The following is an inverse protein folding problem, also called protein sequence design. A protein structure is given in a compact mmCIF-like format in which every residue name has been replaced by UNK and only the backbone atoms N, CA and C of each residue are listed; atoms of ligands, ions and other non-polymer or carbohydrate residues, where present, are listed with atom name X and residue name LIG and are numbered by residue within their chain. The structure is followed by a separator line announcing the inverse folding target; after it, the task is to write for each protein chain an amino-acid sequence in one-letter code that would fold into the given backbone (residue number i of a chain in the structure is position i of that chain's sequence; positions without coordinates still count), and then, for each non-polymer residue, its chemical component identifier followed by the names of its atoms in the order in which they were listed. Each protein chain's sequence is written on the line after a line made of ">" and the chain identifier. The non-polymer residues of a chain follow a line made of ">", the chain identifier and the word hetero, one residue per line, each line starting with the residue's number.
data_IF_984714349708
#
_entry.id   IF_984714349708
#
_cell.length_a   1.000
_cell.length_b   1.000
_cell.length_c   1.000
_cell.angle_alpha   90.00
_cell.angle_beta   90.00
_cell.angle_gamma   90.00
#
_symmetry.space_group_name_H-M   'P 1'
#
loop_
_entity.id
_entity.type
_entity.pdbx_description
1 polymer ?
#
# COMPACT_ATOMS: atom_id res chain seq x y z
N UNK A 1 -7.71 14.63 -0.14
CA UNK A 1 -7.66 14.08 1.43
C UNK A 1 -7.44 12.47 1.52
N UNK A 2 -6.82 12.11 2.85
CA UNK A 2 -7.02 11.04 3.52
C UNK A 2 -6.71 10.94 4.86
N UNK A 3 -7.24 10.02 5.57
CA UNK A 3 -6.64 9.77 6.83
C UNK A 3 -5.48 8.78 6.95
N UNK A 4 -4.27 8.98 7.88
CA UNK A 4 -3.37 8.27 7.93
C UNK A 4 -2.06 8.68 8.42
N UNK A 5 -1.48 7.98 8.84
CA UNK A 5 -1.68 6.29 9.13
C UNK A 5 -1.81 5.96 10.39
N UNK A 6 -2.73 4.88 10.13
CA UNK A 6 -3.71 4.31 11.02
C UNK A 6 -3.06 2.65 11.45
N UNK A 7 -3.16 2.08 12.12
CA UNK A 7 -3.37 0.36 12.26
C UNK A 7 -2.71 -0.06 13.78
N UNK A 8 -1.48 -0.82 13.60
CA UNK A 8 -1.32 -1.70 14.36
C UNK A 8 -0.47 -1.94 14.75
N UNK A 9 0.97 -2.22 15.54
CA UNK A 9 2.06 -2.42 15.78
C UNK A 9 2.85 -3.53 14.82
N UNK A 10 3.68 -3.66 14.28
CA UNK A 10 4.28 -4.37 13.28
C UNK A 10 5.41 -5.73 14.26
N UNK A 11 5.81 -5.16 15.58
CA UNK A 11 6.92 -5.43 16.23
C UNK A 11 5.68 -6.13 17.95
N UNK A 12 6.34 -6.85 18.63
CA UNK A 12 5.89 -7.48 19.48
C UNK A 12 5.02 -6.44 20.63
N UNK A 13 3.54 -6.33 20.61
CA UNK A 13 2.70 -5.43 21.41
C UNK A 13 2.13 -6.37 22.51
N UNK A 14 1.71 -5.92 23.92
CA UNK A 14 1.03 -6.67 24.35
C UNK A 14 -0.50 -7.09 23.76
N UNK A 15 -1.14 -7.81 23.88
CA UNK A 15 -2.64 -7.98 23.54
C UNK A 15 -3.80 -6.91 23.58
N UNK A 16 -3.61 -6.46 24.43
CA UNK A 16 -4.36 -5.04 25.36
C UNK A 16 -3.98 -3.78 24.26
N UNK A 17 -2.83 -3.32 24.09
CA UNK A 17 -1.98 -2.61 22.85
C UNK A 17 -2.93 -2.78 21.12
N UNK A 18 -2.93 -3.98 21.09
CA UNK A 18 -2.91 -4.53 19.48
C UNK A 18 -4.48 -4.11 19.32
N UNK A 19 -5.53 -4.36 20.38
CA UNK A 19 -6.87 -4.38 20.29
C UNK A 19 -7.03 -2.65 21.00
N UNK A 20 -6.43 -2.21 21.47
CA UNK A 20 -6.98 -1.03 21.27
C UNK A 20 -6.41 0.17 20.13
N UNK A 21 -5.43 -0.22 19.32
CA UNK A 21 -4.80 -0.34 17.48
C UNK A 21 -5.99 -0.19 16.74
N UNK A 22 -6.74 -1.68 17.09
CA UNK A 22 -7.69 -1.82 16.28
C UNK A 22 -9.25 -1.45 16.64
N UNK A 23 -9.37 -0.65 17.77
CA UNK A 23 -10.48 -0.20 17.86
C UNK A 23 -10.72 1.11 17.25
N UNK A 24 -9.14 2.00 17.40
CA UNK A 24 -9.13 3.35 16.71
C UNK A 24 -9.05 2.85 15.14
N UNK A 25 -8.66 1.83 14.78
CA UNK A 25 -8.62 1.49 13.10
C UNK A 25 -10.11 1.20 12.77
N UNK A 26 -11.00 1.08 13.42
CA UNK A 26 -12.46 0.75 13.18
C UNK A 26 -13.53 1.84 13.06
N UNK A 27 -12.33 3.08 13.87
CA UNK A 27 -13.29 4.29 14.40
C UNK A 27 -12.77 5.36 12.94
N UNK A 28 -11.43 4.95 12.70
CA UNK A 28 -11.15 5.32 11.21
C UNK A 28 -11.43 5.74 10.20
N UNK A 29 -11.75 4.36 10.15
CA UNK A 29 -12.24 3.47 9.19
C UNK A 29 -14.23 3.91 8.49
N UNK A 30 -14.78 4.37 9.76
CA UNK A 30 -15.92 5.07 9.87
C UNK A 30 -16.01 6.50 9.82
N UNK A 31 -14.75 7.34 10.18
CA UNK A 31 -14.69 8.39 9.60
C UNK A 31 -14.42 8.64 8.49
N UNK A 32 -13.75 7.56 7.77
CA UNK A 32 -13.17 7.75 6.24
C UNK A 32 -14.83 7.30 5.38
N UNK A 33 -15.48 6.81 5.99
CA UNK A 33 -16.48 6.57 5.17
C UNK A 33 -17.36 7.87 4.64
N UNK A 34 -17.39 8.85 5.79
CA UNK A 34 -17.88 9.91 6.42
C UNK A 34 -17.69 11.01 5.18
N UNK A 35 -16.29 10.59 5.63
CA UNK A 35 -15.50 12.03 4.31
C UNK A 35 -15.25 11.42 3.07
N UNK A 36 -15.69 10.77 2.77
CA UNK A 36 -15.49 9.30 1.28
C UNK A 36 -14.12 9.91 0.69
N UNK A 37 -13.13 9.70 2.01
CA UNK A 37 -11.90 10.13 1.88
C UNK A 37 -10.95 8.56 1.64
N UNK A 38 -9.37 8.73 1.39
CA UNK A 38 -8.62 7.47 1.03
C UNK A 38 -8.09 7.80 2.95
N UNK A 39 -7.77 5.94 3.06
CA UNK A 39 -7.52 5.73 4.44
C UNK A 39 -5.97 4.63 4.21
N UNK A 40 -4.67 5.05 4.90
CA UNK A 40 -3.58 4.36 4.96
C UNK A 40 -3.57 3.55 5.99
N UNK A 41 -3.24 2.10 6.01
CA UNK A 41 -3.61 1.12 7.29
C UNK A 41 -1.70 0.48 7.45
N UNK A 42 -1.05 1.08 7.86
CA UNK A 42 -0.11 0.62 9.24
C UNK A 42 -0.18 -0.49 9.82
N UNK A 43 -0.31 -1.73 9.34
CA UNK A 43 -0.06 -2.92 10.25
C UNK A 43 1.21 -3.82 9.78
N UNK A 44 1.02 -5.51 10.78
CA UNK A 44 2.22 -6.09 10.19
C UNK A 44 1.98 -6.93 8.76
N UNK A 45 3.21 -7.18 8.50
CA UNK A 45 3.03 -7.90 7.10
C UNK A 45 3.11 -9.50 7.34
N UNK A 46 1.42 -9.72 7.31
CA UNK A 46 1.29 -11.27 8.12
C UNK A 46 0.86 -12.35 6.92
N UNK A 47 0.79 -11.77 5.79
CA UNK A 47 0.58 -12.46 3.97
C UNK A 47 -1.16 -12.03 4.62
N UNK A 48 -1.27 -13.11 3.66
CA UNK A 48 -2.98 -13.22 3.86
C UNK A 48 -4.28 -13.30 4.79
N UNK A 49 -3.46 -13.44 5.27
CA UNK A 49 -4.16 -13.43 7.16
C UNK A 49 -4.09 -11.90 7.97
N UNK A 50 -3.21 -11.55 7.19
CA UNK A 50 -3.47 -9.72 7.34
C UNK A 50 -4.45 -9.32 6.17
N UNK A 51 -4.55 -9.73 5.03
CA UNK A 51 -5.13 -9.10 4.13
C UNK A 51 -6.83 -9.16 4.22
N UNK A 52 -7.17 -10.65 5.05
CA UNK A 52 -8.17 -11.16 5.48
C UNK A 52 -8.34 -10.30 6.36
N UNK A 53 -7.81 -10.14 7.89
CA UNK A 53 -8.44 -8.86 8.55
C UNK A 53 -8.59 -7.70 8.11
N UNK A 54 -7.98 -7.16 7.52
CA UNK A 54 -7.97 -5.85 6.76
C UNK A 54 -9.14 -5.84 6.19
N UNK A 55 -10.03 -6.68 5.21
CA UNK A 55 -10.42 -6.94 4.10
C UNK A 55 -11.91 -6.98 4.57
N UNK A 56 -12.13 -7.82 6.17
CA UNK A 56 -12.94 -8.01 6.57
C UNK A 56 -13.45 -6.84 7.43
N UNK A 57 -12.89 -5.64 7.64
CA UNK A 57 -12.75 -3.92 8.25
C UNK A 57 -13.66 -3.09 7.40
N UNK A 58 -13.79 -3.37 6.67
CA UNK A 58 -13.82 -2.38 4.99
C UNK A 58 -15.09 -3.09 4.04
N UNK A 59 -14.85 -4.64 4.34
CA UNK A 59 -16.26 -4.82 3.57
C UNK A 59 -17.60 -4.74 3.01
N UNK A 60 -17.88 -3.63 2.35
CA UNK A 60 -19.34 -3.12 1.85
C UNK A 60 -19.18 -1.73 2.62
N UNK A 61 -18.45 -0.90 2.66
CA UNK A 61 -17.86 0.64 3.04
C UNK A 61 -17.37 0.75 1.78
N UNK A 62 -17.97 2.00 1.81
CA UNK A 62 -17.46 2.82 0.65
C UNK A 62 -15.95 3.85 1.24
N UNK A 63 -15.25 3.72 0.51
CA UNK A 63 -13.74 4.08 0.54
C UNK A 63 -13.09 3.73 -0.31
N UNK A 64 -11.76 4.25 -0.25
CA UNK A 64 -10.51 3.60 -0.65
C UNK A 64 -9.72 3.22 0.45
N UNK A 65 -8.67 2.34 0.64
CA UNK A 65 -8.49 1.63 1.64
C UNK A 65 -7.30 1.13 0.90
N UNK A 66 -6.05 1.81 1.64
CA UNK A 66 -4.62 1.88 1.27
C UNK A 66 -4.10 0.58 2.13
N UNK A 67 -3.54 -0.59 1.61
CA UNK A 67 -2.69 -1.21 2.68
C UNK A 67 -1.08 -0.82 2.42
N UNK A 68 -0.66 0.11 3.74
CA UNK A 68 0.29 0.14 2.98
C UNK A 68 1.54 -0.61 3.32
N UNK A 69 2.54 -0.59 2.87
CA UNK A 69 4.01 -1.42 3.14
C UNK A 69 3.45 -3.01 2.92
N UNK A 70 2.34 -3.36 1.54
CA UNK A 70 2.09 -4.13 1.62
C UNK A 70 2.94 -5.46 0.84
N UNK A 71 3.29 -6.63 1.05
CA UNK A 71 3.69 -7.78 0.64
C UNK A 71 3.48 -7.59 -0.90
N UNK A 72 4.12 -7.86 -2.09
CA UNK A 72 3.82 -7.68 -3.25
C UNK A 72 4.00 -9.43 -3.55
N UNK A 73 3.71 -10.54 -3.04
CA UNK A 73 3.41 -11.50 -2.93
C UNK A 73 1.80 -11.98 -3.06
N UNK A 74 1.36 -10.54 -2.21
CA UNK A 74 0.19 -10.57 -2.01
C UNK A 74 -0.54 -9.37 -2.31
N UNK A 75 -0.52 -8.76 -3.20
CA UNK A 75 -0.86 -7.79 -3.63
C UNK A 75 -2.21 -8.05 -4.66
N UNK A 76 -2.04 -9.20 -5.64
CA UNK A 76 -3.48 -9.46 -6.20
C UNK A 76 -4.37 -10.11 -5.15
N UNK A 77 -4.18 -10.35 -4.49
CA UNK A 77 -4.97 -10.98 -3.49
C UNK A 77 -5.64 -10.14 -2.28
N UNK A 78 -4.64 -9.05 -1.85
CA UNK A 78 -5.79 -7.57 -1.31
C UNK A 78 -6.46 -7.00 -2.99
N UNK A 79 -6.04 -6.83 -3.86
CA UNK A 79 -6.47 -6.18 -4.96
C UNK A 79 -8.17 -7.06 -5.00
N UNK A 80 -7.76 -7.72 -4.70
CA UNK A 80 -9.40 -8.62 -5.36
C UNK A 80 -10.37 -8.61 -3.99
N UNK A 81 -9.72 -7.93 -2.96
CA UNK A 81 -10.46 -7.61 -1.40
C UNK A 81 -11.04 -6.53 -0.86
N UNK A 82 -10.91 -5.72 -1.92
CA UNK A 82 -11.34 -3.89 -2.05
C UNK A 82 -10.14 -3.53 -1.17
N UNK A 83 -8.95 -3.88 -1.11
CA UNK A 83 -7.57 -3.04 -0.53
C UNK A 83 -6.99 -2.80 -2.22
N UNK A 84 -6.22 -1.47 -1.80
CA UNK A 84 -5.36 -0.74 -2.70
C UNK A 84 -3.62 -1.18 -2.25
N UNK A 85 -3.22 -2.20 -2.64
CA UNK A 85 -1.57 -2.68 -2.13
C UNK A 85 -0.96 -1.17 -2.04
N UNK A 86 -0.36 -1.04 -1.42
CA UNK A 86 0.94 -0.12 -1.29
C UNK A 86 2.06 -0.50 -1.56
N UNK A 87 2.94 -1.05 -2.35
CA UNK A 87 4.08 -2.00 -2.66
C UNK A 87 5.50 -1.54 -2.09
N UNK A 88 6.48 -1.64 -1.31
CA UNK A 88 7.47 -0.80 -1.40
C UNK A 88 8.39 -1.18 -2.83
N UNK A 89 8.77 0.19 -3.30
CA UNK A 89 9.79 0.32 -4.38
C UNK A 89 11.07 -0.86 -4.22
N UNK A 90 10.98 -1.73 -3.90
CA UNK A 90 11.75 -2.78 -3.97
C UNK A 90 11.80 -3.95 -5.41
N UNK A 91 13.04 -4.18 -5.72
CA UNK A 91 13.16 -5.15 -7.08
C UNK A 91 12.23 -6.33 -6.85
N UNK A 92 12.26 -6.93 -6.03
CA UNK A 92 11.76 -8.65 -5.75
C UNK A 92 10.27 -8.01 -5.23
N UNK A 93 9.60 -7.40 -4.70
CA UNK A 93 8.67 -6.68 -3.86
C UNK A 93 7.46 -6.29 -4.95
N UNK A 94 7.93 -5.46 -5.64
CA UNK A 94 7.09 -5.04 -7.34
C UNK A 94 7.28 -6.61 -8.46
N UNK A 95 8.70 -6.79 -8.54
CA UNK A 95 8.27 -8.34 -9.27
C UNK A 95 7.56 -9.35 -9.26
N UNK A 96 7.47 -9.34 -7.73
CA UNK A 96 5.84 -10.10 -6.87
C UNK A 96 4.64 -9.84 -7.29
N UNK A 97 4.69 -8.54 -6.79
CA UNK A 97 3.40 -7.72 -7.34
C UNK A 97 3.26 -8.08 -8.99
N UNK A 98 3.40 -8.05 -9.39
CA UNK A 98 3.71 -7.99 -11.04
C UNK A 98 3.17 -9.75 -11.25
N UNK A 99 3.74 -10.19 -11.01
CA UNK A 99 3.19 -11.65 -11.29
C UNK A 99 1.20 -11.86 -10.67
N UNK A 100 0.43 -11.40 -9.98
CA UNK A 100 -0.33 -11.32 -10.00
C UNK A 100 -1.70 -10.45 -10.08
N UNK A 101 -0.93 -8.99 -10.54
CA UNK A 101 -1.95 -7.76 -10.52
C UNK A 101 -0.60 -6.72 -11.06
N UNK A 102 -2.01 -5.55 -11.66
CA UNK A 102 -1.45 -4.20 -12.19
C UNK A 102 -1.89 -3.31 -11.40
N UNK A 103 -2.75 -3.83 -10.43
CA UNK A 103 -3.58 -3.31 -9.45
C UNK A 103 -2.89 -2.44 -8.10
N UNK A 104 -1.54 -1.98 -7.69
CA UNK A 104 -1.03 -1.69 -7.02
C UNK A 104 -0.19 -0.48 -7.00
N UNK A 105 -0.19 0.60 -6.08
CA UNK A 105 0.70 1.62 -6.63
C UNK A 105 1.68 1.47 -5.62
N UNK A 106 3.07 1.93 -5.59
CA UNK A 106 4.43 1.81 -5.22
C UNK A 106 4.59 2.93 -4.14
N UNK A 107 5.06 2.59 -3.37
CA UNK A 107 5.76 3.56 -2.22
C UNK A 107 7.34 3.23 -2.39
N UNK A 108 7.83 4.26 -1.28
CA UNK A 108 9.05 4.69 -0.98
C UNK A 108 9.69 4.23 0.52
N UNK A 109 8.22 4.64 1.14
CA UNK A 109 8.42 4.78 2.64
C UNK A 109 9.66 5.53 3.50
N UNK A 110 9.67 6.55 2.43
CA UNK A 110 11.13 7.32 3.02
C UNK A 110 11.28 7.92 4.14
N UNK A 111 11.61 7.05 4.90
CA UNK A 111 12.49 7.73 6.46
C UNK A 111 13.31 8.76 6.05
N UNK A 112 13.12 10.19 6.65
CA UNK A 112 14.44 11.53 6.45
C UNK A 112 14.77 11.64 7.34
N UNK A 113 15.65 10.13 8.03
CA UNK A 113 16.71 10.15 9.06
C UNK A 113 18.28 10.25 8.71
N UNK A 114 18.40 11.23 8.94
CA UNK A 114 19.92 11.53 8.08
C UNK A 114 21.14 10.72 9.01
N UNK A 115 20.99 9.54 9.92
CA UNK A 115 21.44 8.74 10.83
C UNK A 115 21.44 7.50 10.23
N UNK A 116 20.58 7.41 8.99
CA UNK A 116 20.31 6.09 8.57
C UNK A 116 20.49 5.95 6.83
N UNK A 117 21.69 6.41 6.16
CA UNK A 117 21.61 6.63 5.03
C UNK A 117 21.53 5.46 4.17
N UNK A 118 20.82 5.41 3.03
CA UNK A 118 20.92 3.93 2.35
C UNK A 118 20.32 3.06 2.78
N UNK A 119 19.43 3.07 3.97
CA UNK A 119 18.67 2.24 5.04
C UNK A 119 17.11 2.33 4.14
N UNK A 120 16.70 3.55 3.22
CA UNK A 120 15.54 3.74 2.48
C UNK A 120 15.26 4.13 1.11
N UNK A 121 14.20 3.63 0.75
CA UNK A 121 14.22 3.82 -1.00
C UNK A 121 13.80 5.17 -1.20
N UNK A 122 14.57 5.85 -1.87
CA UNK A 122 14.72 7.05 -1.95
C UNK A 122 13.29 7.35 -3.09
N UNK A 123 12.36 8.49 -2.81
CA UNK A 123 11.27 8.51 -4.15
C UNK A 123 12.32 8.85 -5.16
N UNK A 124 12.84 9.48 -5.28
CA UNK A 124 13.54 9.64 -6.86
C UNK A 124 14.16 8.44 -7.36
N UNK A 125 14.53 7.34 -6.86
CA UNK A 125 14.96 6.18 -7.17
C UNK A 125 13.56 5.03 -7.94
N UNK A 126 12.67 4.90 -7.41
CA UNK A 126 11.42 4.34 -8.19
C UNK A 126 11.36 4.69 -9.93
N UNK A 127 11.63 5.85 -9.93
CA UNK A 127 11.90 5.87 -12.00
C UNK A 127 13.16 5.04 -12.22
N UNK A 128 14.32 5.12 -11.63
CA UNK A 128 15.21 4.09 -11.80
C UNK A 128 15.21 2.45 -11.76
N UNK A 129 14.06 2.18 -10.65
CA UNK A 129 13.75 0.75 -10.68
C UNK A 129 12.65 0.50 -12.58
N UNK A 130 11.89 1.22 -12.23
CA UNK A 130 10.82 0.58 -13.46
C UNK A 130 11.56 1.14 -14.58
N UNK A 131 12.55 1.53 -15.07
CA UNK A 131 12.99 1.89 -16.35
C UNK A 131 14.41 0.66 -16.68
N UNK A 132 14.73 0.23 -15.14
CA UNK A 132 15.53 -1.18 -15.22
C UNK A 132 14.69 -1.94 -15.53
N UNK A 133 13.09 -2.24 -14.54
CA UNK A 133 12.44 -3.17 -15.08
C UNK A 133 11.89 -3.67 -16.42
N UNK A 134 11.32 -1.98 -17.11
CA UNK A 134 10.69 -2.12 -18.17
C UNK A 134 12.24 -2.82 -19.65
N UNK A 135 13.30 -2.34 -19.48
CA UNK A 135 14.65 -2.41 -20.18
C UNK A 135 14.72 -3.84 -20.03
N UNK A 136 14.39 -4.64 -19.27
CA UNK A 136 14.91 -6.19 -19.13
C UNK A 136 13.65 -6.96 -19.31
N UNK A 137 12.55 -6.29 -19.56
CA UNK A 137 11.23 -6.81 -20.28
C UNK A 137 10.35 -7.31 -18.86
N UNK A 138 10.69 -7.02 -18.25
CA UNK A 138 9.73 -6.97 -16.82
C UNK A 138 8.58 -7.16 -16.98
N UNK A 139 8.19 -5.90 -17.40
CA UNK A 139 6.81 -4.80 -17.74
C UNK A 139 7.13 -4.02 -18.83
N UNK A 140 5.77 -4.06 -19.82
CA UNK A 140 5.91 -3.15 -20.75
C UNK A 140 5.79 -1.38 -19.85
N UNK A 141 6.18 -0.59 -20.76
CA UNK A 141 6.44 1.08 -20.49
C UNK A 141 4.53 1.47 -20.07
N UNK A 142 3.41 0.81 -21.08
CA UNK A 142 2.24 0.65 -20.45
C UNK A 142 2.16 0.28 -18.99
N UNK A 143 2.32 -0.68 -18.84
CA UNK A 143 2.07 -1.23 -17.36
C UNK A 143 3.23 -0.41 -16.29
N UNK A 144 4.27 -0.31 -16.54
CA UNK A 144 5.14 0.87 -15.75
C UNK A 144 3.81 2.39 -15.51
N UNK A 145 3.11 3.18 -16.59
CA UNK A 145 2.31 4.10 -16.55
C UNK A 145 1.03 3.56 -15.78
N UNK A 146 0.42 2.26 -15.99
CA UNK A 146 -0.64 2.29 -15.07
C UNK A 146 -0.06 1.88 -13.76
N UNK A 147 0.84 1.49 -13.26
CA UNK A 147 1.33 1.30 -11.58
C UNK A 147 2.06 2.50 -11.64
N UNK A 148 2.26 3.43 -12.08
CA UNK A 148 3.18 4.75 -11.37
C UNK A 148 2.14 6.22 -11.67
N UNK A 149 1.42 6.23 -12.68
CA UNK A 149 0.05 7.03 -12.75
C UNK A 149 -1.32 7.04 -12.69
N UNK A 150 -1.55 5.75 -13.04
CA UNK A 150 -2.88 5.80 -13.51
C UNK A 150 -3.66 5.04 -11.99
N UNK A 151 -3.38 4.13 -11.43
CA UNK A 151 -3.58 4.02 -10.47
C UNK A 151 -3.69 4.43 -9.06
N UNK A 152 -2.58 5.49 -9.21
CA UNK A 152 -2.45 6.67 -7.90
C UNK A 152 -3.20 7.69 -8.56
N UNK A 153 -3.88 8.12 -9.28
CA UNK A 153 -4.30 8.98 -10.04
C UNK A 153 -5.78 8.80 -9.48
N UNK A 154 -6.32 7.15 -10.10
CA UNK A 154 -7.75 6.81 -9.42
C UNK A 154 -8.16 6.78 -8.27
N UNK A 155 -6.67 6.17 -7.12
CA UNK A 155 -6.49 6.62 -5.91
C UNK A 155 -7.20 7.85 -5.27
N UNK A 156 -6.74 8.85 -5.71
CA UNK A 156 -7.09 10.12 -5.45
C UNK A 156 -8.13 11.06 -6.21
N UNK A 157 -8.49 10.79 -6.70
CA UNK A 157 -9.49 10.84 -7.71
C UNK A 157 -9.17 12.18 -8.79
N UNK A 158 -7.51 12.21 -9.30
CA UNK A 158 -7.22 13.07 -9.62
C UNK A 158 -6.60 12.63 -11.04
N UNK A 159 -6.95 14.04 -12.14
CA UNK A 159 -6.37 13.92 -13.41
C UNK A 159 -4.65 14.24 -13.31
N UNK A 160 -4.22 12.78 -14.00
CA UNK A 160 -2.71 12.38 -14.30
C UNK A 160 -1.71 13.59 -14.91
N UNK A 161 -0.88 14.05 -14.67
CA UNK A 161 -0.22 15.22 -15.61
C UNK A 161 0.07 14.72 -16.87
#
# INVERSE_FOLDING_TARGET
>A
DGLGEVGRPHWQARPAVVEACNRVLGEVVSMAEELECVVHFHVERGGRATVEDLASKVRGRRGRYVYHHAEGSCAGYAAERGLVPSVPAREDEVLAALRSTQGFVVESDFLDDPRRPGAVVAPWSIQRLFNRLVSRGYLSEGAAHRVLVENIAELYGVEPP
#
